data_IF_678789885459
#
_entry.id   IF_678789885459
#
_cell.length_a   1.000
_cell.length_b   1.000
_cell.length_c   1.000
_cell.angle_alpha   90.00
_cell.angle_beta   90.00
_cell.angle_gamma   90.00
#
_symmetry.space_group_name_H-M   'P 1'
#
loop_
_entity.id
_entity.type
_entity.pdbx_description
1 polymer ?
2 polymer ?
3 non-polymer ?
4 non-polymer ?
5 water ?
#
# COMPACT_ATOMS: atom_id res chain seq x y z
N UNK A 33 -12.70 -3.63 -23.28
CA UNK A 33 -12.12 -4.11 -22.02
C UNK A 33 -12.66 -3.35 -20.81
N UNK A 34 -13.10 -4.08 -19.77
CA UNK A 34 -13.60 -3.44 -18.53
C UNK A 34 -12.42 -2.79 -17.81
N UNK A 35 -12.68 -1.78 -16.99
CA UNK A 35 -11.63 -1.08 -16.29
C UNK A 35 -10.91 -1.96 -15.27
N UNK A 36 -11.64 -2.79 -14.52
CA UNK A 36 -11.06 -3.67 -13.51
C UNK A 36 -10.19 -4.78 -14.19
N UNK A 37 -10.54 -5.18 -15.42
CA UNK A 37 -9.73 -6.15 -16.17
C UNK A 37 -8.36 -5.54 -16.54
N UNK A 38 -8.32 -4.19 -16.71
CA UNK A 38 -7.08 -3.45 -17.01
C UNK A 38 -6.23 -3.29 -15.72
N UNK A 39 -6.88 -3.21 -14.54
CA UNK A 39 -6.19 -3.16 -13.25
C UNK A 39 -5.66 -4.54 -12.94
N UNK A 40 -6.37 -5.57 -13.41
CA UNK A 40 -5.96 -6.94 -13.17
C UNK A 40 -4.67 -7.28 -13.91
N UNK A 41 -4.60 -7.04 -15.23
CA UNK A 41 -3.42 -7.38 -16.06
C UNK A 41 -2.11 -6.74 -15.60
N UNK A 42 -2.18 -5.58 -14.90
CA UNK A 42 -0.98 -4.85 -14.46
C UNK A 42 -0.55 -5.23 -13.01
N UNK A 43 -1.20 -6.24 -12.41
CA UNK A 43 -0.81 -6.72 -11.08
C UNK A 43 0.66 -7.11 -11.05
N UNK A 44 1.47 -6.57 -10.10
CA UNK A 44 2.90 -6.90 -10.09
C UNK A 44 3.17 -8.39 -9.86
N UNK A 45 4.28 -8.89 -10.43
CA UNK A 45 4.70 -10.27 -10.21
C UNK A 45 5.16 -10.42 -8.73
N UNK A 46 5.17 -11.66 -8.26
CA UNK A 46 5.60 -12.06 -6.92
C UNK A 46 7.12 -11.91 -6.81
N UNK A 47 7.58 -11.19 -5.78
CA UNK A 47 9.01 -11.01 -5.53
C UNK A 47 9.41 -11.88 -4.35
N UNK A 48 10.62 -12.45 -4.42
CA UNK A 48 11.20 -13.26 -3.35
C UNK A 48 12.14 -12.38 -2.52
N UNK A 49 12.24 -12.67 -1.21
CA UNK A 49 13.07 -11.92 -0.28
C UNK A 49 14.56 -12.26 -0.41
N UNK A 50 14.87 -13.48 -0.85
CA UNK A 50 16.23 -14.00 -0.91
C UNK A 50 16.69 -14.38 0.47
N UNK A 51 15.74 -14.80 1.32
CA UNK A 51 15.96 -15.14 2.72
C UNK A 51 16.46 -16.59 2.94
N UNK A 52 17.71 -16.70 3.43
CA UNK A 52 18.40 -17.96 3.73
C UNK A 52 17.88 -18.53 5.06
N UNK A 53 16.94 -19.48 4.97
CA UNK A 53 16.31 -20.13 6.11
C UNK A 53 17.21 -21.11 6.88
N UNK A 54 18.42 -21.42 6.36
CA UNK A 54 19.36 -22.32 7.06
C UNK A 54 20.01 -21.56 8.21
N UNK A 55 20.17 -20.22 8.04
CA UNK A 55 20.72 -19.30 9.02
C UNK A 55 19.59 -18.95 10.03
N UNK A 56 19.87 -18.91 11.37
CA UNK A 56 18.79 -18.56 12.33
C UNK A 56 18.21 -17.16 12.16
N UNK A 57 16.97 -16.99 12.64
CA UNK A 57 16.20 -15.75 12.57
C UNK A 57 16.59 -14.77 13.67
N UNK A 58 16.32 -13.49 13.43
CA UNK A 58 16.44 -12.41 14.41
C UNK A 58 15.56 -11.29 13.88
N UNK A 59 15.09 -10.41 14.79
CA UNK A 59 14.23 -9.29 14.40
C UNK A 59 14.96 -8.36 13.46
N UNK A 60 16.24 -8.00 13.79
CA UNK A 60 17.08 -7.11 12.98
C UNK A 60 17.28 -7.64 11.55
N UNK A 61 17.57 -8.92 11.40
CA UNK A 61 17.80 -9.61 10.14
C UNK A 61 16.53 -9.60 9.28
N UNK A 62 15.39 -9.92 9.88
CA UNK A 62 14.10 -9.91 9.18
C UNK A 62 13.75 -8.49 8.73
N UNK A 63 13.85 -7.50 9.66
CA UNK A 63 13.58 -6.10 9.37
C UNK A 63 14.43 -5.57 8.23
N UNK A 64 15.74 -5.93 8.21
CA UNK A 64 16.70 -5.53 7.18
C UNK A 64 16.29 -6.10 5.82
N UNK A 65 16.04 -7.44 5.76
CA UNK A 65 15.63 -8.15 4.56
C UNK A 65 14.31 -7.57 4.00
N UNK A 66 13.34 -7.28 4.89
CA UNK A 66 12.05 -6.70 4.49
C UNK A 66 12.14 -5.28 3.97
N UNK A 67 13.12 -4.48 4.45
CA UNK A 67 13.36 -3.13 3.96
C UNK A 67 13.91 -3.20 2.54
N UNK A 68 14.87 -4.13 2.29
CA UNK A 68 15.44 -4.33 0.95
C UNK A 68 14.36 -4.82 -0.03
N UNK A 69 13.50 -5.74 0.40
CA UNK A 69 12.37 -6.26 -0.39
C UNK A 69 11.37 -5.15 -0.68
N UNK A 70 11.08 -4.33 0.34
CA UNK A 70 10.17 -3.18 0.24
C UNK A 70 10.59 -2.17 -0.83
N UNK A 71 11.90 -1.94 -0.96
CA UNK A 71 12.44 -1.07 -1.99
C UNK A 71 12.14 -1.59 -3.39
N UNK A 72 12.35 -2.91 -3.61
CA UNK A 72 12.07 -3.60 -4.88
C UNK A 72 10.56 -3.59 -5.19
N UNK A 73 9.72 -3.83 -4.18
CA UNK A 73 8.26 -3.77 -4.28
C UNK A 73 7.82 -2.35 -4.67
N UNK A 74 8.48 -1.30 -4.10
CA UNK A 74 8.16 0.09 -4.43
C UNK A 74 8.51 0.46 -5.85
N UNK A 75 9.64 -0.03 -6.35
CA UNK A 75 10.07 0.18 -7.74
C UNK A 75 9.01 -0.45 -8.68
N UNK A 76 8.53 -1.66 -8.32
CA UNK A 76 7.47 -2.36 -9.05
C UNK A 76 6.13 -1.59 -8.93
N UNK A 77 5.88 -0.90 -7.79
CA UNK A 77 4.65 -0.11 -7.57
C UNK A 77 4.62 1.13 -8.48
N UNK A 78 5.78 1.70 -8.80
CA UNK A 78 5.89 2.85 -9.71
C UNK A 78 5.49 2.42 -11.15
N UNK A 79 6.05 1.29 -11.61
CA UNK A 79 5.76 0.70 -12.93
C UNK A 79 4.26 0.36 -13.02
N UNK A 80 3.69 -0.15 -11.92
CA UNK A 80 2.27 -0.47 -11.77
C UNK A 80 1.41 0.80 -11.92
N UNK A 81 1.71 1.87 -11.13
CA UNK A 81 0.98 3.13 -11.14
C UNK A 81 0.92 3.78 -12.52
N UNK A 82 2.05 3.78 -13.25
CA UNK A 82 2.18 4.35 -14.60
C UNK A 82 1.28 3.64 -15.61
N UNK A 83 0.86 2.40 -15.30
CA UNK A 83 -0.01 1.62 -16.17
C UNK A 83 -1.51 1.73 -15.78
N UNK A 84 -1.84 2.40 -14.65
CA UNK A 84 -3.24 2.61 -14.23
C UNK A 84 -3.89 3.61 -15.19
N UNK A 85 -5.02 3.24 -15.85
CA UNK A 85 -5.68 4.20 -16.76
C UNK A 85 -6.03 5.56 -16.13
N UNK A 86 -5.45 6.62 -16.69
CA UNK A 86 -5.65 7.98 -16.22
C UNK A 86 -4.49 8.59 -15.46
N UNK A 87 -3.73 7.76 -14.69
CA UNK A 87 -2.60 8.20 -13.87
C UNK A 87 -1.52 8.99 -14.63
N UNK A 88 -1.11 8.51 -15.82
CA UNK A 88 -0.07 9.20 -16.61
C UNK A 88 -0.55 10.51 -17.24
N UNK A 89 -1.87 10.78 -17.22
CA UNK A 89 -2.43 12.03 -17.73
C UNK A 89 -2.35 13.14 -16.67
N UNK A 90 -2.05 12.78 -15.41
CA UNK A 90 -1.87 13.78 -14.34
C UNK A 90 -0.50 14.42 -14.55
N UNK A 91 -0.31 15.63 -14.00
CA UNK A 91 0.98 16.32 -14.06
C UNK A 91 2.02 15.40 -13.37
N UNK A 92 3.25 15.31 -13.94
CA UNK A 92 4.33 14.49 -13.39
C UNK A 92 4.54 14.73 -11.88
N UNK A 93 4.38 15.98 -11.42
CA UNK A 93 4.50 16.37 -10.02
C UNK A 93 3.42 15.72 -9.16
N UNK A 94 2.20 15.56 -9.69
CA UNK A 94 1.08 14.92 -9.00
C UNK A 94 1.29 13.43 -8.92
N UNK A 95 1.92 12.83 -9.97
CA UNK A 95 2.28 11.42 -10.05
C UNK A 95 3.27 11.11 -8.91
N UNK A 96 4.29 11.97 -8.74
CA UNK A 96 5.28 11.86 -7.68
C UNK A 96 4.65 12.02 -6.30
N UNK A 97 3.76 13.01 -6.15
CA UNK A 97 3.08 13.34 -4.91
C UNK A 97 2.25 12.16 -4.37
N UNK A 98 1.37 11.62 -5.24
CA UNK A 98 0.47 10.50 -4.93
C UNK A 98 1.22 9.26 -4.53
N UNK A 99 2.32 8.94 -5.25
CA UNK A 99 3.19 7.81 -4.93
C UNK A 99 3.91 8.03 -3.60
N UNK A 100 4.36 9.26 -3.34
CA UNK A 100 5.04 9.62 -2.09
C UNK A 100 4.10 9.52 -0.87
N UNK A 101 2.85 9.97 -1.00
CA UNK A 101 1.86 9.87 0.09
C UNK A 101 1.41 8.43 0.39
N UNK A 102 1.09 7.68 -0.66
CA UNK A 102 0.42 6.38 -0.55
C UNK A 102 1.29 5.14 -0.47
N UNK A 103 2.60 5.25 -0.72
CA UNK A 103 3.50 4.10 -0.80
C UNK A 103 3.25 3.03 0.30
N UNK A 104 3.17 3.44 1.58
CA UNK A 104 2.96 2.53 2.70
C UNK A 104 1.56 1.89 2.68
N UNK A 105 0.51 2.64 2.26
CA UNK A 105 -0.82 2.04 2.19
C UNK A 105 -0.88 0.99 1.10
N UNK A 106 -0.24 1.25 -0.05
CA UNK A 106 -0.16 0.29 -1.15
C UNK A 106 0.59 -0.98 -0.70
N UNK A 107 1.75 -0.81 -0.02
CA UNK A 107 2.57 -1.92 0.48
C UNK A 107 1.78 -2.78 1.47
N UNK A 108 1.18 -2.14 2.51
CA UNK A 108 0.41 -2.83 3.55
C UNK A 108 -0.83 -3.51 2.98
N UNK A 109 -1.52 -2.87 2.02
CA UNK A 109 -2.72 -3.45 1.43
C UNK A 109 -2.39 -4.65 0.56
N UNK A 110 -1.32 -4.55 -0.28
CA UNK A 110 -0.87 -5.67 -1.13
C UNK A 110 -0.40 -6.85 -0.28
N UNK A 111 0.29 -6.55 0.85
CA UNK A 111 0.73 -7.56 1.81
C UNK A 111 -0.48 -8.25 2.49
N UNK A 112 -1.48 -7.47 2.91
CA UNK A 112 -2.71 -7.98 3.52
C UNK A 112 -3.40 -8.97 2.60
N UNK A 113 -3.53 -8.61 1.29
CA UNK A 113 -4.13 -9.47 0.27
C UNK A 113 -3.35 -10.77 0.09
N UNK A 114 -2.01 -10.67 -0.05
CA UNK A 114 -1.18 -11.86 -0.23
C UNK A 114 -1.26 -12.79 0.97
N UNK A 115 -1.40 -12.24 2.18
CA UNK A 115 -1.50 -12.98 3.43
C UNK A 115 -2.87 -13.68 3.54
N UNK A 116 -3.92 -12.95 3.17
CA UNK A 116 -5.30 -13.41 3.13
C UNK A 116 -5.46 -14.57 2.12
N UNK A 117 -4.76 -14.51 0.97
CA UNK A 117 -4.81 -15.55 -0.05
C UNK A 117 -3.97 -16.79 0.27
N UNK A 118 -2.81 -16.62 0.95
CA UNK A 118 -1.93 -17.75 1.24
C UNK A 118 -2.32 -18.55 2.46
N UNK A 119 -2.86 -17.91 3.50
CA UNK A 119 -3.27 -18.61 4.71
C UNK A 119 -4.62 -18.16 5.26
N UNK A 120 -5.21 -19.01 6.12
CA UNK A 120 -6.46 -18.77 6.83
C UNK A 120 -6.08 -18.48 8.29
N UNK A 121 -4.77 -18.55 8.58
CA UNK A 121 -4.14 -18.31 9.86
C UNK A 121 -3.54 -16.89 9.91
N UNK A 122 -3.03 -16.51 11.09
CA UNK A 122 -2.39 -15.21 11.37
C UNK A 122 -0.94 -15.24 10.87
N UNK A 123 -0.76 -15.19 9.54
CA UNK A 123 0.57 -15.16 8.93
C UNK A 123 0.71 -13.99 7.97
N UNK A 124 1.84 -13.28 8.06
CA UNK A 124 2.15 -12.21 7.12
C UNK A 124 3.04 -12.81 6.05
N UNK A 125 2.52 -12.88 4.81
CA UNK A 125 3.22 -13.45 3.68
C UNK A 125 3.89 -12.34 2.88
N UNK A 126 5.05 -11.88 3.38
CA UNK A 126 5.82 -10.82 2.72
C UNK A 126 6.34 -11.26 1.39
N UNK A 127 6.78 -12.53 1.33
CA UNK A 127 7.33 -13.18 0.14
C UNK A 127 7.13 -14.67 0.33
N UNK A 128 7.12 -15.50 -0.73
CA UNK A 128 6.97 -16.96 -0.52
C UNK A 128 8.06 -17.58 0.35
N UNK A 129 9.27 -17.00 0.33
CA UNK A 129 10.43 -17.45 1.11
C UNK A 129 10.59 -16.69 2.44
N UNK A 130 9.63 -15.82 2.80
CA UNK A 130 9.67 -15.07 4.05
C UNK A 130 8.25 -14.79 4.57
N UNK A 131 7.74 -15.75 5.29
CA UNK A 131 6.44 -15.68 5.93
C UNK A 131 6.67 -15.53 7.45
N UNK A 132 5.97 -14.57 8.08
CA UNK A 132 6.05 -14.38 9.52
C UNK A 132 5.00 -15.29 10.15
N UNK A 133 5.45 -16.51 10.49
CA UNK A 133 4.67 -17.55 11.13
C UNK A 133 4.56 -17.28 12.64
N UNK A 134 3.82 -18.13 13.39
CA UNK A 134 3.61 -17.98 14.84
C UNK A 134 4.92 -18.00 15.67
N UNK A 135 5.95 -18.74 15.20
CA UNK A 135 7.26 -18.81 15.87
C UNK A 135 8.06 -17.51 15.67
N UNK A 136 7.99 -16.91 14.44
CA UNK A 136 8.65 -15.65 14.11
C UNK A 136 8.02 -14.46 14.82
N UNK A 137 6.71 -14.55 15.08
CA UNK A 137 5.97 -13.52 15.79
C UNK A 137 6.42 -13.39 17.26
N UNK A 138 7.04 -14.45 17.83
CA UNK A 138 7.51 -14.46 19.22
C UNK A 138 8.87 -13.75 19.38
N UNK A 139 9.53 -13.42 18.25
CA UNK A 139 10.81 -12.70 18.23
C UNK A 139 10.66 -11.32 18.87
N UNK A 140 11.69 -10.81 19.59
CA UNK A 140 11.54 -9.50 20.26
C UNK A 140 11.13 -8.36 19.36
N UNK A 141 10.03 -7.69 19.73
CA UNK A 141 9.44 -6.52 19.06
C UNK A 141 8.90 -6.81 17.65
N UNK A 142 8.74 -8.10 17.28
CA UNK A 142 8.21 -8.51 15.98
C UNK A 142 6.70 -8.27 15.92
N UNK A 143 5.96 -8.72 16.95
CA UNK A 143 4.50 -8.58 17.02
C UNK A 143 4.02 -7.13 16.95
N UNK A 144 4.61 -6.21 17.75
CA UNK A 144 4.19 -4.81 17.79
C UNK A 144 4.27 -4.10 16.44
N UNK A 145 5.19 -4.53 15.57
CA UNK A 145 5.28 -3.96 14.24
C UNK A 145 4.37 -4.73 13.24
N UNK A 146 4.25 -6.06 13.41
CA UNK A 146 3.42 -6.96 12.60
C UNK A 146 1.91 -6.79 12.77
N UNK A 147 1.44 -6.46 14.00
CA UNK A 147 0.03 -6.35 14.38
C UNK A 147 -0.81 -5.41 13.51
N UNK A 148 -0.24 -4.28 13.05
CA UNK A 148 -0.96 -3.32 12.20
C UNK A 148 -1.22 -3.89 10.81
N UNK A 149 -0.25 -4.67 10.30
CA UNK A 149 -0.35 -5.33 9.00
C UNK A 149 -1.30 -6.50 9.09
N UNK A 150 -1.27 -7.23 10.24
CA UNK A 150 -2.19 -8.34 10.51
C UNK A 150 -3.65 -7.88 10.52
N UNK A 151 -3.91 -6.63 10.95
CA UNK A 151 -5.25 -6.02 10.93
C UNK A 151 -5.84 -6.01 9.49
N UNK A 152 -5.00 -5.65 8.49
CA UNK A 152 -5.36 -5.58 7.07
C UNK A 152 -5.82 -6.95 6.54
N UNK A 153 -5.00 -8.00 6.73
CA UNK A 153 -5.33 -9.37 6.32
C UNK A 153 -6.52 -9.96 7.08
N UNK A 154 -6.73 -9.52 8.34
CA UNK A 154 -7.83 -9.95 9.21
C UNK A 154 -9.16 -9.40 8.69
N UNK A 155 -9.19 -8.09 8.35
CA UNK A 155 -10.32 -7.36 7.77
C UNK A 155 -10.70 -7.88 6.39
N UNK A 156 -9.70 -8.11 5.50
CA UNK A 156 -9.95 -8.65 4.16
C UNK A 156 -10.60 -10.03 4.26
N UNK A 157 -10.15 -10.86 5.23
CA UNK A 157 -10.72 -12.18 5.51
C UNK A 157 -12.13 -12.07 6.15
N UNK A 158 -12.32 -11.15 7.12
CA UNK A 158 -13.62 -10.95 7.79
C UNK A 158 -14.67 -10.46 6.79
N UNK A 159 -14.29 -9.53 5.91
CA UNK A 159 -15.18 -8.95 4.90
C UNK A 159 -15.29 -9.81 3.63
N UNK A 160 -14.49 -10.90 3.54
CA UNK A 160 -14.44 -11.82 2.39
C UNK A 160 -14.32 -11.04 1.08
N UNK A 161 -13.36 -10.11 1.04
CA UNK A 161 -13.08 -9.23 -0.11
C UNK A 161 -12.72 -10.06 -1.36
N UNK A 162 -13.34 -9.71 -2.50
CA UNK A 162 -13.11 -10.38 -3.77
C UNK A 162 -11.91 -9.76 -4.47
N UNK A 163 -11.37 -10.46 -5.48
CA UNK A 163 -10.24 -10.01 -6.29
C UNK A 163 -10.54 -8.68 -6.98
N UNK A 164 -11.73 -8.53 -7.57
CA UNK A 164 -12.14 -7.30 -8.26
C UNK A 164 -12.31 -6.09 -7.32
N UNK A 165 -12.87 -6.30 -6.12
CA UNK A 165 -13.02 -5.26 -5.09
C UNK A 165 -11.65 -4.79 -4.64
N UNK A 166 -10.75 -5.75 -4.34
CA UNK A 166 -9.35 -5.50 -3.93
C UNK A 166 -8.60 -4.63 -4.96
N UNK A 167 -8.72 -4.94 -6.26
CA UNK A 167 -8.06 -4.19 -7.34
C UNK A 167 -8.54 -2.74 -7.36
N UNK A 168 -9.86 -2.51 -7.22
CA UNK A 168 -10.44 -1.17 -7.21
C UNK A 168 -9.99 -0.43 -5.96
N UNK A 169 -10.00 -1.12 -4.82
CA UNK A 169 -9.58 -0.60 -3.53
C UNK A 169 -8.12 -0.19 -3.50
N UNK A 170 -7.23 -1.02 -4.08
CA UNK A 170 -5.80 -0.71 -4.12
C UNK A 170 -5.52 0.53 -4.95
N UNK A 171 -6.18 0.68 -6.12
CA UNK A 171 -6.05 1.90 -6.95
C UNK A 171 -6.57 3.13 -6.16
N UNK A 172 -7.68 2.97 -5.39
CA UNK A 172 -8.22 4.06 -4.57
C UNK A 172 -7.26 4.49 -3.48
N UNK A 173 -6.45 3.54 -2.97
CA UNK A 173 -5.42 3.85 -1.98
C UNK A 173 -4.32 4.76 -2.54
N UNK A 174 -4.01 4.64 -3.85
CA UNK A 174 -3.03 5.52 -4.51
C UNK A 174 -3.58 6.95 -4.56
N UNK A 175 -4.91 7.05 -4.59
CA UNK A 175 -5.64 8.33 -4.66
C UNK A 175 -6.30 8.71 -3.32
N UNK A 176 -5.77 8.21 -2.19
CA UNK A 176 -6.36 8.45 -0.86
C UNK A 176 -5.84 9.70 -0.10
N UNK A 177 -4.77 10.37 -0.59
CA UNK A 177 -4.19 11.58 0.02
C UNK A 177 -3.69 12.56 -1.02
N UNK A 178 -3.90 13.84 -0.77
CA UNK A 178 -3.45 14.95 -1.63
C UNK A 178 -2.76 16.01 -0.75
N UNK A 179 -1.93 16.94 -1.29
CA UNK A 179 -1.38 18.01 -0.43
C UNK A 179 -2.51 18.90 0.09
N UNK A 180 -2.34 19.55 1.26
CA UNK A 180 -3.40 20.40 1.82
C UNK A 180 -3.86 21.54 0.85
N UNK A 181 -3.00 21.92 -0.12
CA UNK A 181 -3.29 22.94 -1.14
C UNK A 181 -3.81 22.36 -2.45
N UNK A 182 -3.80 21.04 -2.54
CA UNK A 182 -4.26 20.31 -3.71
C UNK A 182 -3.18 19.97 -4.70
N UNK A 183 -3.59 19.45 -5.86
CA UNK A 183 -2.73 19.02 -6.96
C UNK A 183 -2.75 19.99 -8.13
N UNK A 184 -1.75 19.88 -9.04
CA UNK A 184 -1.68 20.71 -10.25
C UNK A 184 -2.83 20.36 -11.21
N UNK A 185 -3.20 19.06 -11.27
CA UNK A 185 -4.31 18.53 -12.10
C UNK A 185 -5.41 18.01 -11.15
N UNK A 186 -5.91 18.88 -10.23
CA UNK A 186 -6.93 18.54 -9.24
C UNK A 186 -8.27 18.12 -9.85
N UNK A 187 -8.74 18.86 -10.89
CA UNK A 187 -9.99 18.57 -11.59
C UNK A 187 -9.92 17.19 -12.24
N UNK A 188 -8.78 16.87 -12.88
CA UNK A 188 -8.55 15.58 -13.51
C UNK A 188 -8.48 14.47 -12.44
N UNK A 189 -7.80 14.72 -11.31
CA UNK A 189 -7.71 13.78 -10.18
C UNK A 189 -9.10 13.43 -9.64
N UNK A 190 -9.95 14.46 -9.39
CA UNK A 190 -11.33 14.31 -8.89
C UNK A 190 -12.18 13.43 -9.84
N UNK A 191 -11.94 13.56 -11.16
CA UNK A 191 -12.62 12.78 -12.21
C UNK A 191 -12.15 11.31 -12.18
N UNK A 192 -10.82 11.08 -12.03
CA UNK A 192 -10.18 9.75 -11.98
C UNK A 192 -10.63 9.01 -10.72
N UNK A 193 -10.54 9.67 -9.55
CA UNK A 193 -10.95 9.09 -8.27
C UNK A 193 -12.44 8.64 -8.32
N UNK A 194 -13.31 9.50 -8.88
CA UNK A 194 -14.73 9.22 -9.03
C UNK A 194 -14.96 7.97 -9.89
N UNK A 195 -14.21 7.84 -11.01
CA UNK A 195 -14.25 6.70 -11.93
C UNK A 195 -13.91 5.37 -11.20
N UNK A 196 -12.89 5.39 -10.30
CA UNK A 196 -12.50 4.19 -9.57
C UNK A 196 -13.41 3.88 -8.38
N UNK A 197 -14.12 4.91 -7.85
CA UNK A 197 -15.13 4.71 -6.82
C UNK A 197 -16.31 3.97 -7.49
N UNK A 198 -16.67 4.40 -8.73
CA UNK A 198 -17.73 3.78 -9.55
C UNK A 198 -17.37 2.33 -9.88
N UNK A 199 -16.07 2.07 -10.13
CA UNK A 199 -15.56 0.73 -10.44
C UNK A 199 -15.73 -0.19 -9.25
N UNK A 200 -15.44 0.29 -8.02
CA UNK A 200 -15.62 -0.47 -6.79
C UNK A 200 -17.10 -0.89 -6.64
N UNK A 201 -18.01 0.07 -6.87
CA UNK A 201 -19.45 -0.13 -6.86
C UNK A 201 -19.87 -1.28 -7.78
N UNK A 202 -19.34 -1.30 -9.04
CA UNK A 202 -19.60 -2.34 -10.04
C UNK A 202 -19.12 -3.73 -9.57
N UNK A 203 -17.95 -3.80 -8.89
CA UNK A 203 -17.39 -5.05 -8.38
C UNK A 203 -18.29 -5.61 -7.27
N UNK A 204 -18.85 -4.73 -6.42
CA UNK A 204 -19.76 -5.04 -5.30
C UNK A 204 -21.08 -5.65 -5.81
N UNK A 205 -21.69 -5.03 -6.85
CA UNK A 205 -22.97 -5.44 -7.47
C UNK A 205 -22.91 -6.92 -7.95
N UNK A 206 -21.74 -7.38 -8.41
CA UNK A 206 -21.49 -8.75 -8.86
C UNK A 206 -21.59 -9.83 -7.76
N UNK A 207 -21.49 -9.44 -6.47
CA UNK A 207 -21.51 -10.34 -5.29
C UNK A 207 -22.94 -10.78 -4.80
N UNK A 208 -23.79 -11.28 -5.72
CA UNK A 208 -25.15 -11.83 -5.53
C UNK A 208 -26.02 -11.09 -4.43
N UNK A 209 -25.96 -9.77 -4.38
CA UNK A 209 -26.70 -9.01 -3.38
C UNK A 209 -27.87 -8.17 -3.85
N UNK A 210 -28.63 -7.63 -2.88
CA UNK A 210 -29.76 -6.72 -3.08
C UNK A 210 -29.29 -5.29 -2.73
N UNK A 211 -30.12 -4.26 -2.97
CA UNK A 211 -29.77 -2.86 -2.70
C UNK A 211 -29.26 -2.59 -1.26
N UNK A 212 -29.94 -3.19 -0.25
CA UNK A 212 -29.64 -3.05 1.18
C UNK A 212 -28.34 -3.75 1.61
N UNK A 213 -28.00 -4.90 0.98
CA UNK A 213 -26.77 -5.63 1.29
C UNK A 213 -25.59 -4.98 0.58
N UNK A 214 -25.84 -4.42 -0.63
CA UNK A 214 -24.85 -3.70 -1.43
C UNK A 214 -24.55 -2.33 -0.83
N UNK A 215 -25.54 -1.73 -0.11
CA UNK A 215 -25.36 -0.45 0.58
C UNK A 215 -24.44 -0.69 1.77
N UNK A 216 -24.64 -1.85 2.47
CA UNK A 216 -23.84 -2.32 3.60
C UNK A 216 -22.41 -2.66 3.14
N UNK A 217 -22.27 -3.33 1.98
CA UNK A 217 -20.96 -3.71 1.44
C UNK A 217 -20.11 -2.49 1.07
N UNK A 218 -20.69 -1.52 0.32
CA UNK A 218 -19.97 -0.30 -0.07
C UNK A 218 -19.48 0.45 1.16
N UNK A 219 -20.33 0.53 2.20
CA UNK A 219 -20.08 1.15 3.50
C UNK A 219 -18.94 0.44 4.22
N UNK A 220 -19.01 -0.91 4.30
CA UNK A 220 -18.00 -1.75 4.96
C UNK A 220 -16.62 -1.58 4.32
N UNK A 221 -16.55 -1.68 2.97
CA UNK A 221 -15.30 -1.57 2.20
C UNK A 221 -14.68 -0.18 2.22
N UNK A 222 -15.50 0.89 2.12
CA UNK A 222 -15.01 2.27 2.20
C UNK A 222 -14.56 2.61 3.63
N UNK A 223 -15.08 1.87 4.64
CA UNK A 223 -14.69 1.99 6.04
C UNK A 223 -13.31 1.35 6.20
N UNK A 224 -13.07 0.19 5.53
CA UNK A 224 -11.75 -0.43 5.55
C UNK A 224 -10.73 0.51 4.87
N UNK A 225 -11.10 1.14 3.73
CA UNK A 225 -10.26 2.11 3.02
C UNK A 225 -9.90 3.29 3.93
N UNK A 226 -10.90 3.82 4.66
CA UNK A 226 -10.73 4.92 5.62
C UNK A 226 -9.74 4.54 6.73
N UNK A 227 -9.90 3.31 7.29
CA UNK A 227 -9.06 2.74 8.35
C UNK A 227 -7.60 2.54 7.95
N UNK A 228 -7.31 2.51 6.62
CA UNK A 228 -5.94 2.37 6.12
C UNK A 228 -5.06 3.55 6.52
N UNK A 229 -5.66 4.76 6.70
CA UNK A 229 -4.96 5.98 7.15
C UNK A 229 -4.38 5.77 8.55
N UNK A 230 -5.15 5.13 9.47
CA UNK A 230 -4.73 4.83 10.84
C UNK A 230 -3.67 3.70 10.87
N UNK A 231 -3.81 2.68 10.00
CA UNK A 231 -2.86 1.57 9.85
C UNK A 231 -1.48 2.15 9.44
N UNK A 232 -1.50 3.04 8.43
CA UNK A 232 -0.31 3.69 7.87
C UNK A 232 0.32 4.62 8.89
N UNK A 233 -0.50 5.40 9.65
CA UNK A 233 0.01 6.28 10.70
C UNK A 233 0.91 5.48 11.69
N UNK A 234 0.42 4.30 12.13
CA UNK A 234 1.14 3.41 13.04
C UNK A 234 2.40 2.81 12.43
N UNK A 235 2.33 2.37 11.14
CA UNK A 235 3.49 1.79 10.45
C UNK A 235 4.57 2.84 10.19
N UNK A 236 4.17 4.09 9.87
CA UNK A 236 5.08 5.19 9.59
C UNK A 236 5.79 5.69 10.82
N UNK A 237 5.17 5.54 12.00
CA UNK A 237 5.75 5.90 13.28
C UNK A 237 6.98 5.00 13.56
N UNK A 238 6.86 3.70 13.33
CA UNK A 238 7.93 2.70 13.44
C UNK A 238 8.99 3.01 12.37
N UNK A 239 8.53 3.21 11.11
CA UNK A 239 9.35 3.50 9.94
C UNK A 239 10.26 4.75 10.11
N UNK A 240 9.66 5.90 10.48
CA UNK A 240 10.35 7.17 10.65
C UNK A 240 11.37 7.12 11.80
N UNK A 241 10.99 6.49 12.93
CA UNK A 241 11.87 6.32 14.10
C UNK A 241 13.07 5.43 13.76
N UNK A 242 12.82 4.29 13.09
CA UNK A 242 13.83 3.31 12.65
C UNK A 242 14.77 3.94 11.61
N UNK A 243 14.23 4.81 10.74
CA UNK A 243 15.04 5.49 9.72
C UNK A 243 15.92 6.60 10.32
N UNK A 244 15.38 7.41 11.23
CA UNK A 244 16.11 8.52 11.83
C UNK A 244 17.18 8.10 12.85
N UNK A 245 16.93 7.02 13.61
CA UNK A 245 17.88 6.54 14.60
C UNK A 245 18.95 5.66 13.94
N UNK A 246 20.06 6.29 13.52
CA UNK A 246 21.15 5.61 12.83
C UNK A 246 21.88 4.55 13.71
N UNK A 247 21.78 4.68 15.06
CA UNK A 247 22.42 3.74 16.00
C UNK A 247 21.75 2.35 15.95
N UNK A 248 20.58 2.22 15.31
CA UNK A 248 19.84 0.96 15.15
C UNK A 248 20.44 0.13 14.01
N UNK A 249 21.24 0.77 13.12
CA UNK A 249 21.91 0.17 11.97
C UNK A 249 20.92 -0.55 11.07
N UNK A 250 19.71 0.05 10.92
CA UNK A 250 18.68 -0.50 10.07
C UNK A 250 18.84 0.15 8.69
N UNK A 251 19.20 -0.66 7.70
CA UNK A 251 19.41 -0.17 6.35
C UNK A 251 18.09 -0.07 5.59
N UNK A 252 17.94 1.03 4.85
CA UNK A 252 16.84 1.34 3.96
C UNK A 252 17.44 1.50 2.56
N UNK A 253 16.83 0.87 1.54
CA UNK A 253 17.34 1.06 0.16
C UNK A 253 17.03 2.47 -0.33
N UNK A 254 17.81 2.97 -1.32
CA UNK A 254 17.65 4.30 -1.95
C UNK A 254 16.18 4.69 -2.20
N UNK A 255 15.37 3.81 -2.79
CA UNK A 255 13.97 4.09 -3.09
C UNK A 255 13.19 4.50 -1.83
N UNK A 256 13.29 3.71 -0.74
CA UNK A 256 12.57 4.03 0.50
C UNK A 256 13.19 5.20 1.23
N UNK A 257 14.54 5.28 1.29
CA UNK A 257 15.27 6.37 1.95
C UNK A 257 14.85 7.72 1.37
N UNK A 258 14.70 7.78 0.05
CA UNK A 258 14.27 8.97 -0.69
C UNK A 258 12.83 9.39 -0.38
N UNK A 259 11.87 8.43 -0.43
CA UNK A 259 10.47 8.71 -0.10
C UNK A 259 10.38 9.22 1.39
N UNK A 260 11.02 8.49 2.34
CA UNK A 260 10.99 8.83 3.79
C UNK A 260 11.54 10.26 4.03
N UNK A 261 12.66 10.60 3.39
CA UNK A 261 13.29 11.93 3.45
C UNK A 261 12.33 13.02 2.91
N UNK A 262 11.51 12.68 1.91
CA UNK A 262 10.52 13.61 1.35
C UNK A 262 9.29 13.75 2.29
N UNK A 263 8.82 12.62 2.85
CA UNK A 263 7.61 12.54 3.65
C UNK A 263 7.71 13.12 5.05
N UNK A 264 8.85 12.93 5.76
CA UNK A 264 9.01 13.46 7.13
C UNK A 264 8.70 15.00 7.22
N UNK A 265 9.26 15.93 6.38
CA UNK A 265 8.89 17.35 6.52
C UNK A 265 7.43 17.66 6.19
N UNK A 266 6.81 16.90 5.26
CA UNK A 266 5.40 17.06 4.86
C UNK A 266 4.44 16.75 6.04
N UNK A 267 4.72 15.69 6.82
CA UNK A 267 3.95 15.35 8.02
C UNK A 267 4.21 16.40 9.12
N UNK A 268 5.47 16.87 9.22
CA UNK A 268 5.91 17.88 10.19
C UNK A 268 5.18 19.24 9.99
N UNK A 269 4.91 19.62 8.71
CA UNK A 269 4.29 20.89 8.32
C UNK A 269 2.78 20.81 8.02
N UNK A 270 2.16 19.67 8.33
CA UNK A 270 0.74 19.43 8.08
C UNK A 270 0.37 19.43 6.61
N UNK A 271 1.36 19.19 5.73
CA UNK A 271 1.14 19.17 4.29
C UNK A 271 0.63 17.81 3.83
N UNK A 272 -0.66 17.56 4.12
CA UNK A 272 -1.40 16.34 3.78
C UNK A 272 -2.89 16.50 4.11
N UNK A 273 -3.72 16.11 3.15
CA UNK A 273 -5.16 16.09 3.23
C UNK A 273 -5.50 14.61 3.00
N UNK A 274 -5.92 13.91 4.06
CA UNK A 274 -6.27 12.49 4.02
C UNK A 274 -7.74 12.37 3.63
N UNK A 275 -8.01 11.93 2.39
CA UNK A 275 -9.38 11.78 1.90
C UNK A 275 -10.12 10.66 2.62
N UNK A 276 -11.32 10.96 3.11
CA UNK A 276 -12.19 10.03 3.82
C UNK A 276 -13.51 9.89 3.10
N UNK A 277 -14.12 8.69 3.20
CA UNK A 277 -15.43 8.39 2.62
C UNK A 277 -16.53 8.67 3.65
N UNK A 278 -16.22 8.48 4.95
CA UNK A 278 -17.12 8.67 6.10
C UNK A 278 -16.49 9.61 7.15
N UNK A 279 -17.33 10.15 8.04
CA UNK A 279 -16.90 11.04 9.13
C UNK A 279 -17.41 10.57 10.47
N UNK B 2 15.70 16.64 -6.00
CA UNK B 2 15.34 16.28 -4.64
C UNK B 2 14.90 14.80 -4.52
N UNK B 3 13.92 14.36 -5.32
CA UNK B 3 13.49 12.96 -5.34
C UNK B 3 13.88 12.34 -6.70
N UNK B 4 15.20 12.29 -6.91
CA UNK B 4 15.87 11.84 -8.11
C UNK B 4 15.45 10.47 -8.63
N UNK B 5 15.43 9.43 -7.77
CA UNK B 5 15.08 8.10 -8.20
C UNK B 5 13.61 7.99 -8.64
N UNK B 6 12.67 8.50 -7.83
CA UNK B 6 11.26 8.46 -8.19
C UNK B 6 11.01 9.20 -9.51
N UNK B 7 11.63 10.38 -9.69
CA UNK B 7 11.46 11.15 -10.92
C UNK B 7 11.95 10.36 -12.12
N UNK B 8 13.10 9.67 -11.99
CA UNK B 8 13.68 8.83 -13.04
C UNK B 8 12.73 7.70 -13.46
N UNK B 9 12.16 6.98 -12.49
CA UNK B 9 11.25 5.85 -12.72
C UNK B 9 9.94 6.27 -13.41
N UNK B 10 9.43 7.48 -13.10
CA UNK B 10 8.24 8.04 -13.72
C UNK B 10 8.53 8.57 -15.11
N UNK B 11 9.73 9.16 -15.32
CA UNK B 11 10.20 9.76 -16.57
C UNK B 11 10.66 8.74 -17.60
N UNK B 12 11.38 7.68 -17.18
CA UNK B 12 11.90 6.66 -18.10
C UNK B 12 10.77 5.90 -18.84
N UNK B 13 11.10 5.30 -20.00
CA UNK B 13 10.15 4.48 -20.74
C UNK B 13 10.26 3.04 -20.22
N UNK B 14 9.13 2.44 -19.79
CA UNK B 14 9.11 1.07 -19.27
C UNK B 14 9.11 0.00 -20.37
#
# INVERSE_FOLDING_TARGET
>A
GSIQQATTGVSQETSENPGDKTIVPATLPQLTPTLVSLLEVIEPEVLYAGYDSSVPDSTWRIMTTLNMLGGRQMIAAVKWAKAIPGFRNLHLDDQMTLLQYSWMSLMAFALGWRSYRQSSANLLCFAPDLIINEQRMTLPDMYDQCKHMLYVSSELHRLQVSYEEYLCMKTLLLLSSVPKDGLKSQALFDEIRMTYIKELGKAIVKREGNSSQNSQRFYQLTKLLDSMHEVVENLLNYCFQTFLDKTMSIEFPEMLAEIITNQIPKYSNGNIKKLLFHQK
>B
KENALLRYLLDKDD
#
